data_IF_124654576142
#
_entry.id   IF_124654576142
#
_cell.length_a   1.000
_cell.length_b   1.000
_cell.length_c   1.000
_cell.angle_alpha   90.00
_cell.angle_beta   90.00
_cell.angle_gamma   90.00
#
_symmetry.space_group_name_H-M   'P 1'
#
loop_
_entity.id
_entity.type
_entity.pdbx_description
1 polymer ?
#
# COMPACT_ATOMS: atom_id res chain seq x y z
N UNK A 1 1.01 6.66 -24.22
CA UNK A 1 2.26 6.81 -23.53
C UNK A 1 2.80 7.55 -22.26
N UNK A 2 3.55 7.47 -21.52
CA UNK A 2 3.71 8.22 -20.02
C UNK A 2 4.42 9.57 -21.41
N UNK A 3 4.44 10.70 -20.47
CA UNK A 3 5.50 11.84 -21.47
C UNK A 3 6.81 12.27 -20.29
N UNK A 4 7.02 10.98 -19.82
CA UNK A 4 8.82 11.36 -18.72
C UNK A 4 9.39 10.03 -19.08
N UNK A 5 10.70 10.09 -19.45
CA UNK A 5 11.77 8.86 -19.68
C UNK A 5 11.69 7.90 -18.26
N UNK A 6 12.09 6.96 -18.16
CA UNK A 6 12.33 5.62 -17.75
C UNK A 6 13.45 6.67 -16.09
N UNK A 7 14.44 7.11 -16.26
CA UNK A 7 14.98 8.07 -15.70
C UNK A 7 14.72 8.96 -14.54
N UNK A 8 13.77 9.95 -15.18
CA UNK A 8 12.98 10.80 -14.71
C UNK A 8 12.06 10.58 -13.77
N UNK A 9 11.27 9.38 -14.37
CA UNK A 9 10.58 8.61 -13.72
C UNK A 9 11.20 7.90 -11.86
N UNK A 10 12.72 7.33 -12.03
CA UNK A 10 13.11 6.93 -10.95
C UNK A 10 13.52 8.08 -10.41
N UNK A 11 13.62 9.45 -10.60
CA UNK A 11 14.16 10.39 -9.79
C UNK A 11 13.41 10.95 -9.31
N UNK A 12 11.92 11.10 -9.61
CA UNK A 12 10.94 11.82 -8.84
C UNK A 12 10.74 10.59 -8.11
N UNK A 13 11.02 9.22 -8.01
CA UNK A 13 10.47 8.27 -6.65
C UNK A 13 11.66 8.23 -5.60
N UNK A 14 13.22 8.60 -6.46
CA UNK A 14 13.97 8.89 -5.32
C UNK A 14 13.76 10.11 -4.50
N UNK A 15 13.35 11.21 -5.11
CA UNK A 15 13.59 12.41 -4.60
C UNK A 15 12.13 12.19 -3.70
N UNK A 16 10.36 11.16 -4.03
CA UNK A 16 10.13 11.56 -2.80
C UNK A 16 9.99 10.68 -2.11
N UNK A 17 11.14 9.73 -1.85
CA UNK A 17 11.69 8.45 -0.76
C UNK A 17 12.47 9.51 0.39
N UNK A 18 13.27 10.61 -0.25
CA UNK A 18 13.95 11.29 0.02
C UNK A 18 13.11 12.33 1.31
N UNK A 19 11.98 13.21 0.42
CA UNK A 19 11.25 13.84 1.23
C UNK A 19 10.37 13.34 2.58
N UNK A 20 10.20 11.81 2.42
CA UNK A 20 8.84 10.99 3.07
C UNK A 20 10.42 10.76 4.60
N UNK A 21 11.48 10.39 4.11
CA UNK A 21 12.26 10.40 5.10
C UNK A 21 12.54 11.22 6.04
N UNK A 22 12.84 12.85 5.10
CA UNK A 22 12.90 14.09 5.92
C UNK A 22 12.06 14.30 6.86
N UNK A 23 10.20 14.26 6.24
CA UNK A 23 9.51 14.27 6.84
C UNK A 23 9.50 13.69 8.50
N UNK A 24 9.99 12.39 8.12
CA UNK A 24 9.79 11.07 9.50
C UNK A 24 10.28 11.68 10.04
N UNK A 25 11.68 12.02 9.83
CA UNK A 25 12.66 12.19 10.67
C UNK A 25 12.95 11.51 12.10
N UNK A 26 13.12 11.68 12.94
CA UNK A 26 13.27 10.90 14.26
C UNK A 26 11.78 11.15 14.58
N UNK A 27 10.79 11.08 14.05
CA UNK A 27 9.58 11.13 14.69
C UNK A 27 8.89 9.25 14.53
N UNK A 28 8.13 9.32 15.38
CA UNK A 28 7.14 7.88 15.60
C UNK A 28 6.43 7.71 14.18
N UNK A 29 5.57 8.56 13.61
CA UNK A 29 4.96 8.75 12.57
C UNK A 29 5.06 9.80 11.83
N UNK A 30 4.68 10.23 10.51
CA UNK A 30 4.92 11.75 9.70
C UNK A 30 4.83 13.08 10.16
N UNK A 31 3.31 12.43 11.17
CA UNK A 31 2.38 13.93 11.39
C UNK A 31 2.70 13.64 13.17
N UNK A 32 3.54 13.51 13.96
CA UNK A 32 3.87 13.29 15.84
C UNK A 32 3.93 11.52 15.83
N UNK A 33 3.07 11.87 16.65
CA UNK A 33 2.99 10.77 18.10
C UNK A 33 1.96 9.45 17.42
N UNK A 34 1.13 9.61 17.08
CA UNK A 34 -0.07 9.07 16.21
C UNK A 34 -0.11 8.99 14.51
N UNK A 35 -0.08 7.32 14.63
CA UNK A 35 -0.08 7.27 12.92
C UNK A 35 -1.33 8.06 12.18
N UNK A 36 -0.98 8.11 10.97
CA UNK A 36 -1.88 8.63 10.04
C UNK A 36 -2.41 7.71 9.04
N UNK A 37 -3.00 8.58 7.97
CA UNK A 37 -3.16 7.74 6.67
C UNK A 37 -1.91 7.64 5.68
N UNK A 38 -1.20 8.66 5.63
CA UNK A 38 0.07 8.75 5.15
C UNK A 38 1.31 7.84 5.53
N UNK A 39 1.09 7.22 7.08
CA UNK A 39 2.10 6.31 7.33
C UNK A 39 1.91 4.84 6.94
N UNK A 40 0.20 4.90 6.65
CA UNK A 40 0.20 3.17 6.46
C UNK A 40 -0.08 3.27 5.07
N UNK A 41 -0.26 4.23 3.87
CA UNK A 41 0.38 4.20 2.86
C UNK A 41 1.86 4.13 2.50
N UNK A 42 2.62 5.05 2.95
CA UNK A 42 3.93 4.61 3.14
C UNK A 42 4.36 3.71 3.78
N UNK A 43 3.91 3.27 4.15
CA UNK A 43 4.27 1.54 4.75
C UNK A 43 3.89 0.54 3.54
N UNK A 44 2.79 0.62 3.14
CA UNK A 44 2.38 -0.37 2.40
C UNK A 44 3.24 -0.67 0.75
N UNK A 45 3.24 0.92 0.50
CA UNK A 45 4.52 1.12 -1.06
C UNK A 45 5.87 0.31 -0.31
N UNK A 46 6.35 0.99 0.57
CA UNK A 46 7.59 0.26 1.05
C UNK A 46 7.67 -0.66 1.54
N UNK A 47 7.03 -1.74 2.05
CA UNK A 47 6.89 -3.50 2.36
C UNK A 47 6.88 -3.93 0.12
N UNK A 48 6.46 -3.39 -0.51
CA UNK A 48 6.49 -4.13 -1.75
C UNK A 48 7.48 -4.04 -1.99
N UNK A 49 8.51 -2.44 -1.88
CA UNK A 49 9.75 -2.22 -2.25
C UNK A 49 10.47 -2.93 -1.46
N UNK A 50 10.35 -3.52 -0.25
CA UNK A 50 11.32 -4.30 0.59
C UNK A 50 11.04 -5.98 0.19
N UNK A 51 10.11 -6.65 0.14
CA UNK A 51 9.32 -7.91 -0.18
C UNK A 51 9.74 -8.25 -1.22
N UNK A 52 9.82 -8.18 -2.47
CA UNK A 52 10.28 -8.13 -3.98
C UNK A 52 11.70 -8.87 -3.72
N UNK A 53 11.66 -10.16 -4.93
CA UNK A 53 12.95 -11.06 -4.80
C UNK A 53 14.49 -9.90 -5.04
N UNK A 54 15.55 -10.26 -4.45
CA UNK A 54 16.27 -9.39 -5.01
C UNK A 54 16.94 -9.40 -6.02
N UNK A 55 16.57 -10.76 -6.88
CA UNK A 55 16.72 -10.94 -8.65
C UNK A 55 16.01 -10.22 -9.17
N UNK A 56 15.26 -9.03 -8.53
CA UNK A 56 14.63 -7.89 -9.75
C UNK A 56 15.62 -6.74 -9.33
N UNK A 57 15.49 -5.94 -10.39
CA UNK A 57 16.41 -4.59 -10.60
C UNK A 57 15.12 -3.98 -10.01
N UNK A 58 15.32 -3.27 -8.97
CA UNK A 58 14.53 -2.35 -8.84
C UNK A 58 15.47 -0.88 -7.84
N UNK A 59 15.26 0.04 -8.67
CA UNK A 59 16.19 1.23 -8.59
C UNK A 59 16.63 1.91 -7.25
N UNK A 60 14.66 1.49 -7.13
CA UNK A 60 14.29 2.91 -5.44
C UNK A 60 14.17 1.53 -4.46
N UNK A 61 14.50 0.34 -4.54
CA UNK A 61 14.61 -0.35 -3.58
C UNK A 61 15.86 0.09 -3.11
N UNK A 62 17.12 0.07 -4.02
CA UNK A 62 18.73 -0.16 -3.79
C UNK A 62 18.55 1.58 -3.40
N UNK A 63 18.03 2.47 -3.40
CA UNK A 63 18.09 3.52 -2.88
C UNK A 63 17.25 3.74 -1.24
N UNK A 64 16.69 3.16 -0.83
CA UNK A 64 16.20 3.06 1.04
C UNK A 64 17.55 2.42 1.27
N UNK A 65 17.96 2.76 2.47
CA UNK A 65 19.09 2.43 3.10
C UNK A 65 18.12 1.18 4.20
N UNK A 66 18.99 0.03 3.83
CA UNK A 66 18.96 -1.38 4.89
C UNK A 66 18.35 -0.80 6.25
N UNK A 67 17.19 -0.67 6.94
CA UNK A 67 17.12 -0.61 8.21
C UNK A 67 18.14 -1.47 9.06
N UNK A 68 18.76 -1.11 9.49
CA UNK A 68 19.79 -2.32 10.37
C UNK A 68 18.93 -2.42 11.65
N UNK A 69 18.20 -3.52 11.57
CA UNK A 69 17.72 -4.20 12.58
C UNK A 69 18.21 -3.87 14.18
N UNK A 70 17.44 -2.79 14.28
CA UNK A 70 17.74 -1.86 15.94
C UNK A 70 18.13 -3.35 16.58
N UNK A 71 19.15 -3.40 17.40
CA UNK A 71 19.60 -3.93 18.05
C UNK A 71 17.77 -4.12 19.43
N UNK A 72 17.37 -5.35 19.85
CA UNK A 72 16.68 -5.59 20.54
C UNK A 72 16.68 -4.46 22.03
N UNK A 73 15.73 -3.28 22.12
CA UNK A 73 15.82 -2.40 23.48
C UNK A 73 14.57 -1.87 22.67
N UNK A 74 13.36 -1.77 23.21
CA UNK A 74 12.18 -1.19 23.67
C UNK A 74 11.54 -0.78 22.07
N UNK A 75 10.26 -1.80 21.65
CA UNK A 75 9.27 -1.65 21.40
C UNK A 75 8.47 -2.60 21.09
N UNK A 76 8.09 -3.15 22.40
CA UNK A 76 6.94 -4.22 21.83
C UNK A 76 5.54 -3.30 22.16
N UNK A 77 4.98 -2.83 21.60
CA UNK A 77 3.86 -2.50 21.34
C UNK A 77 3.58 -2.12 20.03
N UNK A 78 4.19 -2.74 18.81
CA UNK A 78 3.60 -2.07 17.41
C UNK A 78 2.99 -3.43 16.63
N UNK A 79 3.36 -4.44 17.49
CA UNK A 79 2.70 -6.00 16.37
C UNK A 79 1.51 -6.27 16.42
N UNK A 80 0.51 -6.07 17.77
CA UNK A 80 -0.69 -6.29 18.08
C UNK A 80 -2.19 -5.31 17.06
N UNK A 81 -1.71 -4.25 16.68
CA UNK A 81 -2.63 -3.10 16.26
C UNK A 81 -2.45 -3.10 14.89
N UNK A 82 -1.71 -3.61 14.17
CA UNK A 82 -1.59 -3.25 12.53
C UNK A 82 -2.30 -4.76 11.85
N UNK A 83 -2.39 -5.97 12.72
CA UNK A 83 -2.73 -7.13 12.46
C UNK A 83 -4.44 -7.30 12.22
N UNK A 84 -5.04 -6.35 13.25
CA UNK A 84 -6.41 -6.37 13.64
C UNK A 84 -6.99 -5.22 12.46
N UNK A 85 -6.29 -4.18 11.63
CA UNK A 85 -6.61 -3.57 10.64
C UNK A 85 -6.55 -4.08 9.83
N UNK A 86 -6.16 -4.98 9.36
CA UNK A 86 -5.37 -5.87 7.73
C UNK A 86 -6.81 -6.83 7.94
N UNK A 87 -7.15 -7.14 9.02
CA UNK A 87 -8.27 -8.61 9.13
C UNK A 87 -9.55 -8.36 8.96
N UNK A 88 -9.80 -6.84 9.15
CA UNK A 88 -11.22 -6.08 8.95
C UNK A 88 -11.55 -5.38 7.73
N UNK A 89 -10.13 -5.34 6.56
CA UNK A 89 -10.18 -4.81 5.38
C UNK A 89 -10.88 -5.85 4.78
N UNK A 90 -10.19 -7.22 4.83
CA UNK A 90 -10.61 -8.28 3.87
C UNK A 90 -11.34 -8.99 4.33
N UNK A 91 -12.06 -8.44 5.67
CA UNK A 91 -13.53 -9.17 5.61
C UNK A 91 -14.40 -8.21 5.19
N UNK A 92 -14.30 -7.05 4.97
CA UNK A 92 -15.52 -5.79 4.06
C UNK A 92 -14.80 -5.90 2.34
N UNK A 93 -13.95 -6.64 2.47
CA UNK A 93 -13.65 -7.08 0.40
C UNK A 93 -14.51 -8.18 0.49
N UNK A 94 -14.26 -9.20 1.31
CA UNK A 94 -15.60 -10.40 0.77
C UNK A 94 -16.81 -9.68 0.74
N UNK A 95 -17.87 -8.96 1.33
CA UNK A 95 -18.98 -8.95 1.41
C UNK A 95 -19.54 -8.17 -0.32
N UNK A 96 -18.39 -7.29 -0.82
CA UNK A 96 -19.28 -6.78 -1.65
C UNK A 96 -19.52 -7.49 -2.88
N UNK A 97 -18.28 -9.05 -3.21
CA UNK A 97 -18.38 -9.82 -4.26
C UNK A 97 -19.98 -10.66 -3.91
N UNK A 98 -20.97 -10.87 -3.11
CA UNK A 98 -21.95 -11.16 -2.96
C UNK A 98 -23.37 -10.63 -3.42
N UNK A 99 -23.16 -8.67 -3.97
CA UNK A 99 -24.50 -8.17 -4.10
C UNK A 99 -24.42 -8.17 -5.78
N UNK A 100 -23.32 -8.43 -6.49
CA UNK A 100 -23.45 -8.61 -8.22
C UNK A 100 -23.71 -9.38 -8.77
N UNK A 101 -24.44 -10.09 -8.44
CA UNK A 101 -25.18 -11.49 -9.09
C UNK A 101 -26.80 -11.03 -8.65
N UNK A 102 -27.27 -10.24 -8.68
CA UNK A 102 -28.47 -10.60 -8.81
C UNK A 102 -29.63 -9.53 -9.70
N UNK A 103 -28.54 -8.24 -10.41
CA UNK A 103 -29.28 -7.48 -11.13
C UNK A 103 -29.55 -7.88 -12.68
N UNK A 104 -28.63 -8.85 -12.87
CA UNK A 104 -28.58 -8.64 -14.16
C UNK A 104 -29.07 -9.85 -15.18
N UNK A 105 -30.42 -10.53 -14.03
CA UNK A 105 -31.46 -11.60 -14.82
C UNK A 105 -32.93 -11.00 -15.15
N UNK A 106 -32.82 -10.16 -14.74
CA UNK A 106 -34.37 -9.37 -15.20
C UNK A 106 -35.24 -8.51 -16.75
N UNK A 107 -33.60 -8.17 -16.61
CA UNK A 107 -33.73 -7.62 -18.35
C UNK A 107 -34.05 -7.95 -19.47
N UNK A 108 -33.95 -9.53 -19.54
CA UNK A 108 -34.02 -10.67 -20.64
C UNK A 108 -35.16 -11.85 -20.78
N UNK A 109 -36.02 -11.43 -20.00
CA UNK A 109 -37.79 -11.89 -20.23
C UNK A 109 -38.85 -11.33 -20.92
N UNK A 110 -38.84 -9.80 -21.02
CA UNK A 110 -39.39 -9.21 -22.01
C UNK A 110 -39.15 -9.17 -23.30
N UNK A 111 -39.08 -9.65 -23.95
CA UNK A 111 -38.60 -9.34 -25.61
C UNK A 111 -39.06 -10.87 -25.81
N UNK A 112 -39.32 -11.97 -25.73
CA UNK A 112 -40.16 -12.69 -26.16
C UNK A 112 -41.81 -13.63 -26.65
N UNK A 113 -42.45 -12.50 -26.17
CA UNK A 113 -43.80 -12.40 -26.47
C UNK A 113 -44.66 -11.55 -27.30
N UNK A 114 -43.80 -10.61 -27.95
CA UNK A 114 -44.19 -10.20 -29.64
C UNK A 114 -43.36 -10.38 -31.05
N UNK A 115 -44.02 -11.86 -31.13
CA UNK A 115 -44.10 -11.88 -32.67
C UNK A 115 -45.04 -13.14 -33.37
#
# INVERSE_FOLDING_TARGET
MGVHKPEEIEEFGKHDLKVLSDMLADKPFFFGDEPTTLDVVSFAVLSQLHFISKDVNLPLRDFIPEAKEGKEGETEKKTEQESAETEKIEKELEKDKSDEKTEKVEENKEKEESK
#
